data_IF_996684268524
#
_entry.id   IF_996684268524
#
_cell.length_a   1.000
_cell.length_b   1.000
_cell.length_c   1.000
_cell.angle_alpha   90.00
_cell.angle_beta   90.00
_cell.angle_gamma   90.00
#
_symmetry.space_group_name_H-M   'P 1'
#
loop_
_entity.id
_entity.type
_entity.pdbx_description
1 polymer ?
#
# COMPACT_ATOMS: atom_id res chain seq x y z
N UNK A 1 25.53 37.68 -13.27
CA UNK A 1 25.05 36.95 -11.69
C UNK A 1 24.59 36.06 -12.45
N UNK A 2 24.79 34.45 -12.07
CA UNK A 2 25.02 33.05 -12.52
C UNK A 2 23.68 32.79 -11.92
N UNK A 3 22.11 32.82 -12.30
CA UNK A 3 21.62 32.25 -10.76
C UNK A 3 21.12 30.85 -11.50
N UNK A 4 21.70 29.59 -11.05
CA UNK A 4 21.32 28.22 -11.03
C UNK A 4 19.75 27.93 -11.50
N UNK A 5 19.37 27.21 -12.36
CA UNK A 5 18.39 26.20 -12.47
C UNK A 5 18.17 25.15 -12.01
N UNK A 6 17.20 25.17 -10.31
CA UNK A 6 16.61 23.59 -10.81
C UNK A 6 15.41 23.28 -11.60
N UNK A 7 15.71 22.89 -12.64
CA UNK A 7 14.93 21.44 -12.88
C UNK A 7 15.71 20.44 -11.81
N UNK A 8 14.68 19.69 -11.71
CA UNK A 8 15.21 17.92 -11.09
C UNK A 8 13.93 17.89 -10.63
N UNK A 9 12.99 16.62 -10.98
CA UNK A 9 12.72 15.01 -10.82
C UNK A 9 11.91 15.00 -9.38
N UNK A 10 10.56 14.86 -9.49
CA UNK A 10 9.85 14.61 -8.61
C UNK A 10 9.12 13.37 -9.28
N UNK A 11 9.28 13.22 -10.66
CA UNK A 11 8.46 12.05 -10.94
C UNK A 11 9.55 11.08 -11.62
N UNK A 12 9.63 10.65 -10.38
CA UNK A 12 10.42 9.22 -10.19
C UNK A 12 9.68 8.60 -8.81
N UNK A 13 8.64 7.47 -9.29
CA UNK A 13 8.21 6.45 -8.65
C UNK A 13 9.03 5.50 -8.12
N UNK A 14 10.33 5.43 -7.31
CA UNK A 14 11.39 4.56 -6.77
C UNK A 14 10.53 3.83 -5.63
N UNK A 15 10.55 3.11 -5.91
CA UNK A 15 9.71 1.26 -4.91
C UNK A 15 10.38 1.67 -4.02
N UNK A 16 10.85 2.49 -3.21
CA UNK A 16 11.27 2.53 -1.46
C UNK A 16 9.96 2.92 -0.84
N UNK A 17 10.04 1.87 -0.29
CA UNK A 17 8.90 2.08 0.92
C UNK A 17 8.44 3.51 1.23
N UNK A 18 7.94 4.41 0.98
CA UNK A 18 7.84 5.51 1.46
C UNK A 18 6.75 5.33 2.60
N UNK A 19 6.87 5.76 3.66
CA UNK A 19 5.70 5.26 5.01
C UNK A 19 5.02 6.85 4.64
N UNK A 20 3.65 6.41 5.14
CA UNK A 20 2.98 7.71 4.62
C UNK A 20 2.58 8.28 5.83
N UNK A 21 2.74 9.66 5.64
CA UNK A 21 2.55 10.63 6.93
C UNK A 21 1.55 10.94 7.97
N UNK A 22 0.92 10.09 8.40
CA UNK A 22 -0.08 9.32 8.94
C UNK A 22 -0.38 9.83 10.67
N UNK A 23 -1.35 9.91 11.10
CA UNK A 23 -1.19 9.79 12.79
C UNK A 23 -1.21 8.79 13.07
N UNK A 24 -1.11 7.82 14.18
CA UNK A 24 -0.70 6.33 14.78
C UNK A 24 -2.52 5.86 14.56
N UNK A 25 -3.31 6.64 14.77
CA UNK A 25 -4.98 6.57 14.81
C UNK A 25 -5.34 6.18 13.00
N UNK A 26 -5.04 6.97 12.14
CA UNK A 26 -4.98 6.99 10.86
C UNK A 26 -4.47 5.64 10.16
N UNK A 27 -3.27 5.24 10.92
CA UNK A 27 -2.95 4.20 10.19
C UNK A 27 -3.50 2.64 10.90
N UNK A 28 -3.85 2.70 12.15
CA UNK A 28 -4.43 1.88 12.85
C UNK A 28 -6.25 1.74 11.73
N UNK A 29 -6.44 2.52 11.65
CA UNK A 29 -8.11 2.50 10.95
C UNK A 29 -7.38 1.73 9.54
N UNK A 30 -6.42 2.11 8.35
CA UNK A 30 -6.23 2.08 7.68
C UNK A 30 -5.67 0.41 7.43
N UNK A 31 -4.82 0.16 8.29
CA UNK A 31 -3.88 -1.11 8.19
C UNK A 31 -5.54 -2.21 8.39
N UNK A 32 -6.10 -1.71 9.57
CA UNK A 32 -7.30 -2.17 9.70
C UNK A 32 -8.55 -2.56 8.99
N UNK A 33 -9.05 -1.40 7.89
CA UNK A 33 -9.39 -1.73 6.20
C UNK A 33 -9.41 -2.72 5.69
N UNK A 34 -7.76 -2.16 5.11
CA UNK A 34 -7.20 -2.97 4.34
C UNK A 34 -6.93 -4.69 4.20
N UNK A 35 -6.39 -4.88 5.74
CA UNK A 35 -6.24 -6.56 6.52
C UNK A 35 -7.76 -7.26 6.22
N UNK A 36 -8.74 -6.15 6.44
CA UNK A 36 -9.99 -7.45 6.45
C UNK A 36 -10.59 -7.45 4.77
N UNK A 37 -10.36 -6.49 4.54
CA UNK A 37 -10.34 -6.77 2.67
C UNK A 37 -9.71 -8.07 1.96
N UNK A 38 -8.84 -7.94 2.44
CA UNK A 38 -7.95 -9.28 2.14
C UNK A 38 -8.40 -10.28 2.90
N UNK A 39 -8.44 -10.52 4.02
CA UNK A 39 -8.85 -11.46 4.59
C UNK A 39 -10.21 -12.03 3.81
N UNK A 40 -11.56 -10.84 3.63
CA UNK A 40 -12.85 -11.21 2.86
C UNK A 40 -12.16 -12.43 1.28
N UNK A 41 -11.00 -11.70 0.86
CA UNK A 41 -10.85 -12.29 -0.80
C UNK A 41 -10.40 -13.57 -0.21
N UNK A 42 -9.31 -13.83 0.82
CA UNK A 42 -8.88 -15.18 1.04
C UNK A 42 -9.83 -15.99 1.33
N UNK A 43 -11.25 -15.67 2.14
CA UNK A 43 -12.17 -16.81 2.93
C UNK A 43 -12.42 -16.94 1.32
N UNK A 44 -12.68 -15.84 0.52
CA UNK A 44 -13.91 -16.53 -0.84
C UNK A 44 -13.03 -17.07 -1.53
N UNK A 45 -12.01 -16.77 -2.03
CA UNK A 45 -11.08 -17.77 -2.28
C UNK A 45 -10.94 -19.57 -2.07
N UNK A 46 -10.60 -19.30 -0.76
CA UNK A 46 -10.61 -20.80 -0.13
C UNK A 46 -11.44 -21.52 0.03
N UNK A 47 -13.19 -21.00 0.33
CA UNK A 47 -14.33 -21.63 0.22
C UNK A 47 -15.10 -21.71 -0.65
N UNK A 48 -14.71 -21.01 -1.53
CA UNK A 48 -15.82 -20.82 -2.70
C UNK A 48 -14.92 -21.11 -4.00
N UNK A 49 -13.18 -20.79 -4.46
CA UNK A 49 -12.87 -20.99 -5.74
C UNK A 49 -12.77 -19.78 -6.49
N UNK A 50 -13.98 -18.65 -5.89
CA UNK A 50 -14.00 -17.41 -6.41
C UNK A 50 -12.50 -16.12 -6.36
N UNK A 51 -12.61 -16.04 -7.02
CA UNK A 51 -11.60 -14.54 -7.20
C UNK A 51 -11.87 -13.25 -7.71
N UNK A 52 -12.51 -12.29 -6.54
CA UNK A 52 -13.31 -11.58 -6.64
C UNK A 52 -12.56 -9.96 -7.36
N UNK A 53 -10.81 -9.89 -6.93
CA UNK A 53 -9.74 -9.23 -8.15
C UNK A 53 -9.01 -10.37 -8.66
N UNK A 54 -8.55 -9.48 -9.74
CA UNK A 54 -7.07 -10.55 -10.65
C UNK A 54 -5.57 -10.20 -9.28
N UNK A 55 -4.71 -11.31 -9.76
CA UNK A 55 -3.79 -11.72 -8.52
C UNK A 55 -2.88 -10.84 -8.57
N UNK A 56 -2.63 -9.24 -10.20
CA UNK A 56 -2.16 -8.04 -9.86
C UNK A 56 -2.54 -7.43 -8.94
N UNK A 57 -3.78 -6.94 -8.23
CA UNK A 57 -4.24 -6.13 -7.53
C UNK A 57 -4.33 -6.72 -6.35
N UNK A 58 -4.67 -8.01 -6.03
CA UNK A 58 -4.27 -9.01 -4.57
C UNK A 58 -2.84 -8.77 -4.50
N UNK A 59 -1.63 -8.53 -4.78
CA UNK A 59 -0.54 -8.72 -4.59
C UNK A 59 0.32 -7.35 -4.51
N UNK A 60 -0.65 -6.23 -5.14
CA UNK A 60 -0.22 -5.15 -5.08
C UNK A 60 -0.72 -4.33 -3.09
N UNK A 61 -1.73 -4.55 -3.36
CA UNK A 61 -2.81 -4.58 -2.01
C UNK A 61 -1.91 -5.52 -0.77
N UNK A 62 -1.49 -6.37 -0.63
CA UNK A 62 -0.94 -6.88 0.30
C UNK A 62 0.51 -6.59 0.29
N UNK A 63 1.41 -6.22 -0.36
CA UNK A 63 2.23 -5.95 -0.33
C UNK A 63 2.50 -4.58 0.23
N UNK A 64 0.99 -3.62 -0.09
CA UNK A 64 1.02 -2.52 0.82
C UNK A 64 0.78 -2.39 1.89
N UNK A 65 -0.21 -3.37 2.39
CA UNK A 65 -0.15 -3.74 3.97
C UNK A 65 0.98 -4.15 4.81
N UNK A 66 1.59 -5.49 4.01
CA UNK A 66 2.99 -5.40 4.63
C UNK A 66 3.81 -4.17 4.85
N UNK A 67 3.64 -3.53 3.56
CA UNK A 67 4.60 -1.81 3.80
C UNK A 67 3.95 -1.11 4.89
N UNK A 68 2.52 -1.07 5.24
CA UNK A 68 2.47 -0.10 6.33
C UNK A 68 2.31 -0.94 7.55
N UNK A 69 2.25 -1.97 7.66
CA UNK A 69 2.65 -2.67 9.06
C UNK A 69 4.25 -2.59 9.04
N UNK A 70 4.80 -2.30 8.64
CA UNK A 70 6.76 -2.13 8.58
C UNK A 70 6.72 -1.08 8.56
N UNK A 71 5.59 0.37 8.55
CA UNK A 71 6.13 1.73 8.69
C UNK A 71 5.55 2.00 10.17
N UNK A 72 4.19 1.38 10.88
CA UNK A 72 3.77 1.58 11.83
C UNK A 72 3.92 0.87 13.23
N UNK A 73 4.21 -0.72 13.10
CA UNK A 73 5.16 -1.67 13.91
C UNK A 73 6.44 -2.16 14.27
#
# INVERSE_FOLDING_TARGET
>A
MARIRRSDVVVEQLRLAICPAWSPAQAEQEIARLSAQIARWDKAYWQQGVSDVNDDVYDQLAARLKQWRHCFW
#
